data_IF_329574137837
#
_entry.id   IF_329574137837
#
_cell.length_a   1.000
_cell.length_b   1.000
_cell.length_c   1.000
_cell.angle_alpha   90.00
_cell.angle_beta   90.00
_cell.angle_gamma   90.00
#
_symmetry.space_group_name_H-M   'P 1'
#
loop_
_entity.id
_entity.type
_entity.pdbx_description
1 polymer ?
#
# COMPACT_ATOMS: atom_id res chain seq x y z
N UNK A 1 21.54 2.33 20.10
CA UNK A 1 21.20 2.99 20.74
C UNK A 1 20.83 3.08 22.37
N UNK A 2 21.30 2.89 23.14
CA UNK A 2 20.71 2.26 24.28
C UNK A 2 19.06 3.28 25.19
N UNK A 3 18.40 3.11 25.05
CA UNK A 3 16.88 4.11 25.71
C UNK A 3 16.82 3.38 26.91
N UNK A 4 16.80 4.45 27.95
CA UNK A 4 16.49 3.93 29.68
C UNK A 4 14.97 4.06 29.79
N UNK A 5 14.40 3.03 30.02
CA UNK A 5 12.90 2.89 30.48
C UNK A 5 12.97 3.24 31.76
N UNK A 6 11.70 3.93 32.21
CA UNK A 6 11.67 4.59 33.63
C UNK A 6 10.21 3.72 34.71
N UNK A 7 10.65 3.55 35.30
CA UNK A 7 9.52 2.66 36.04
C UNK A 7 8.57 3.35 37.16
N UNK A 8 9.03 4.43 37.10
CA UNK A 8 8.25 5.62 38.09
C UNK A 8 8.35 6.81 37.42
N UNK A 9 6.75 7.22 36.72
CA UNK A 9 7.13 8.48 36.23
C UNK A 9 7.13 10.38 37.32
N UNK A 10 7.62 10.00 38.09
CA UNK A 10 7.51 11.04 39.27
C UNK A 10 8.85 11.25 39.63
N UNK A 11 9.57 12.70 39.13
CA UNK A 11 10.22 12.82 39.61
C UNK A 11 11.90 12.33 38.63
N UNK A 12 12.40 14.13 38.54
CA UNK A 12 13.43 14.38 37.20
C UNK A 12 14.68 13.80 38.23
N UNK A 13 16.06 13.53 37.10
CA UNK A 13 17.59 13.85 37.35
C UNK A 13 17.95 12.51 36.17
N UNK A 14 17.34 13.13 34.79
CA UNK A 14 17.71 12.60 34.03
C UNK A 14 19.55 12.35 33.35
N UNK A 15 20.03 13.22 33.86
CA UNK A 15 21.54 13.88 33.16
C UNK A 15 22.46 12.94 34.75
N UNK A 16 21.88 12.62 35.68
CA UNK A 16 22.36 11.82 36.53
C UNK A 16 22.57 10.24 36.26
N UNK A 17 21.25 9.46 36.18
CA UNK A 17 21.44 8.01 34.91
C UNK A 17 22.14 7.98 33.72
N UNK A 18 22.21 8.91 32.95
CA UNK A 18 23.11 8.88 31.83
C UNK A 18 24.65 8.63 32.36
N UNK A 19 24.71 9.77 32.99
CA UNK A 19 26.23 9.88 34.11
C UNK A 19 26.95 8.33 34.42
N UNK A 20 25.68 7.72 35.44
CA UNK A 20 25.71 6.41 35.78
C UNK A 20 26.30 5.50 34.70
N UNK A 21 25.59 5.10 33.48
CA UNK A 21 25.72 4.58 32.55
C UNK A 21 26.92 4.55 31.94
N UNK A 22 27.26 6.16 31.28
CA UNK A 22 28.19 6.02 30.93
C UNK A 22 29.82 6.60 31.24
N UNK A 23 29.69 6.51 32.25
CA UNK A 23 31.08 6.15 33.37
C UNK A 23 31.67 4.76 33.31
N UNK A 24 32.22 4.61 32.17
CA UNK A 24 33.66 3.30 31.93
C UNK A 24 34.17 3.45 32.96
N UNK A 25 34.60 2.60 34.29
CA UNK A 25 35.38 2.65 35.10
C UNK A 25 35.92 3.18 36.07
N UNK A 26 35.27 3.77 37.05
CA UNK A 26 36.05 4.23 38.67
C UNK A 26 36.60 2.70 38.99
N UNK A 27 38.17 3.09 39.22
CA UNK A 27 38.49 1.84 40.32
C UNK A 27 37.73 1.94 41.86
N UNK A 28 36.89 1.51 41.74
CA UNK A 28 36.77 1.67 43.19
C UNK A 28 36.27 0.36 43.76
N UNK A 29 36.55 -0.06 44.66
CA UNK A 29 37.00 -1.30 45.66
C UNK A 29 35.33 -1.53 46.02
N UNK A 30 34.83 -3.04 45.77
CA UNK A 30 33.35 -3.09 46.75
C UNK A 30 33.29 -3.03 48.18
N UNK A 31 32.86 -2.70 48.90
CA UNK A 31 32.06 -2.11 50.25
C UNK A 31 31.66 -3.52 50.54
N UNK A 32 31.56 -4.88 51.64
CA UNK A 32 30.82 -5.66 51.86
C UNK A 32 30.18 -5.38 52.50
N UNK A 33 28.55 -5.46 52.67
CA UNK A 33 27.44 -4.90 53.54
C UNK A 33 27.31 -6.24 53.96
N UNK A 34 26.94 -6.22 55.79
CA UNK A 34 26.71 -7.84 56.41
C UNK A 34 25.33 -7.17 56.97
N UNK A 35 24.92 -6.10 56.52
CA UNK A 35 23.33 -6.17 57.62
C UNK A 35 22.81 -4.96 57.60
N UNK A 36 21.41 -4.64 56.81
CA UNK A 36 20.76 -3.67 56.63
C UNK A 36 19.41 -3.64 57.66
N UNK A 37 19.33 -2.02 57.97
CA UNK A 37 18.09 -1.70 59.12
C UNK A 37 17.34 -0.69 58.43
N UNK A 38 15.98 -0.57 58.32
CA UNK A 38 15.26 0.16 58.02
C UNK A 38 13.67 -0.52 58.51
N UNK A 39 12.21 0.34 57.55
CA UNK A 39 11.26 0.18 57.95
C UNK A 39 10.11 -0.18 56.87
N UNK A 40 11.41 -1.08 55.84
CA UNK A 40 10.19 -1.31 54.91
C UNK A 40 11.01 -3.03 54.26
N UNK A 41 10.84 -4.04 55.30
CA UNK A 41 10.83 -5.20 54.93
C UNK A 41 9.75 -6.28 55.15
N UNK A 42 8.75 -5.55 54.47
CA UNK A 42 7.45 -6.25 53.87
C UNK A 42 7.23 -6.70 52.45
N UNK A 43 8.56 -8.23 51.78
CA UNK A 43 7.57 -8.38 50.67
C UNK A 43 6.46 -9.05 51.08
N UNK A 44 5.75 -8.85 50.53
CA UNK A 44 3.93 -9.60 50.30
C UNK A 44 4.41 -10.47 49.56
N UNK A 45 4.42 -11.90 50.21
CA UNK A 45 4.14 -13.24 50.25
C UNK A 45 2.70 -13.28 49.58
N UNK A 46 2.48 -13.25 48.10
CA UNK A 46 1.53 -13.38 47.73
C UNK A 46 1.20 -14.57 46.74
N UNK A 47 0.56 -15.99 46.79
CA UNK A 47 0.25 -17.08 46.45
C UNK A 47 0.77 -16.83 44.88
N UNK A 48 1.57 -18.44 45.25
CA UNK A 48 2.25 -18.77 43.70
C UNK A 48 0.63 -19.52 42.90
N UNK A 49 0.20 -18.59 42.08
CA UNK A 49 -0.88 -19.43 41.10
C UNK A 49 -0.37 -19.14 40.10
N UNK A 50 0.49 -18.34 39.46
CA UNK A 50 1.22 -18.01 38.38
C UNK A 50 2.50 -17.46 38.13
N UNK A 51 3.48 -17.52 37.19
CA UNK A 51 4.50 -17.16 37.10
C UNK A 51 5.15 -15.35 37.83
N UNK A 52 4.14 -14.38 36.84
CA UNK A 52 3.93 -13.34 37.01
C UNK A 52 4.28 -12.56 38.85
N UNK A 53 4.87 -12.12 39.27
CA UNK A 53 4.78 -11.23 39.96
C UNK A 53 4.44 -9.25 40.12
N UNK A 54 4.02 -9.06 41.12
CA UNK A 54 3.95 -7.54 41.40
C UNK A 54 5.30 -6.73 40.67
N UNK A 55 5.23 -5.86 39.41
CA UNK A 55 6.37 -5.44 39.14
C UNK A 55 7.19 -5.87 38.56
N UNK A 56 6.73 -6.82 38.26
CA UNK A 56 7.46 -7.70 36.93
C UNK A 56 7.78 -7.03 35.86
N UNK A 57 8.75 -6.77 35.13
CA UNK A 57 8.98 -6.08 34.09
C UNK A 57 8.53 -7.18 33.03
N UNK A 58 7.71 -6.60 31.77
CA UNK A 58 7.02 -7.40 30.68
C UNK A 58 7.31 -7.24 29.31
N UNK A 59 7.54 -8.02 28.47
CA UNK A 59 7.75 -7.21 27.25
C UNK A 59 6.53 -8.08 26.07
N UNK A 60 5.70 -7.43 25.61
CA UNK A 60 4.85 -7.81 23.89
C UNK A 60 5.81 -7.68 22.24
N UNK A 61 6.83 -8.48 22.20
CA UNK A 61 7.56 -7.77 21.41
C UNK A 61 8.36 -6.69 21.10
N UNK A 62 8.32 -5.25 20.67
CA UNK A 62 8.38 -4.22 20.93
C UNK A 62 8.09 -3.36 22.16
N UNK A 63 6.96 -3.70 22.89
CA UNK A 63 6.18 -2.28 23.77
C UNK A 63 7.00 -3.40 25.50
N UNK A 64 7.20 -2.35 25.96
CA UNK A 64 7.31 -2.70 27.30
C UNK A 64 6.56 -2.26 28.67
N UNK A 65 5.78 -3.56 29.92
CA UNK A 65 4.98 -2.72 30.58
C UNK A 65 5.70 -3.60 31.58
N UNK A 66 4.76 -2.94 32.89
CA UNK A 66 4.95 -3.34 34.61
C UNK A 66 3.87 -3.78 34.90
N UNK A 67 3.72 -5.17 35.59
CA UNK A 67 2.74 -5.75 36.18
C UNK A 67 2.67 -4.88 37.41
N UNK A 68 1.61 -4.02 37.43
CA UNK A 68 1.05 -3.28 38.28
C UNK A 68 -0.14 -3.46 39.24
N UNK A 69 -1.26 -4.72 39.05
CA UNK A 69 -2.26 -5.60 39.78
C UNK A 69 -2.24 -7.09 39.74
N UNK A 70 -2.04 -7.50 40.94
CA UNK A 70 -2.22 -9.29 40.86
C UNK A 70 -3.68 -9.65 41.38
N UNK A 71 -4.33 -10.41 40.36
CA UNK A 71 -5.82 -10.63 41.70
C UNK A 71 -6.34 -11.88 41.40
N UNK A 72 -7.10 -12.26 41.98
CA UNK A 72 -7.96 -13.83 41.61
C UNK A 72 -9.02 -13.45 40.84
N UNK A 73 -8.85 -13.07 39.81
CA UNK A 73 -10.13 -12.92 38.67
C UNK A 73 -9.74 -13.53 37.52
N UNK A 74 -10.66 -13.54 36.67
CA UNK A 74 -10.46 -14.05 35.55
C UNK A 74 -9.40 -13.89 34.76
N UNK A 75 -9.10 -12.61 34.72
CA UNK A 75 -8.36 -11.70 34.55
C UNK A 75 -7.38 -10.94 35.34
N UNK A 76 -6.24 -12.27 35.88
CA UNK A 76 -5.50 -12.11 37.07
C UNK A 76 -4.44 -10.88 37.01
N UNK A 77 -4.10 -11.05 35.93
CA UNK A 77 -2.37 -9.92 35.55
C UNK A 77 -2.88 -8.36 35.32
N UNK A 78 -2.80 -7.60 35.61
CA UNK A 78 -2.90 -6.06 34.80
C UNK A 78 -1.73 -5.67 34.27
N UNK A 79 -1.24 -5.26 33.36
CA UNK A 79 0.03 -4.16 32.95
C UNK A 79 -0.42 -3.13 32.33
N UNK A 80 0.57 -2.15 33.59
CA UNK A 80 0.69 -0.76 32.54
C UNK A 80 2.00 -0.37 31.45
N UNK A 81 1.39 -0.58 30.42
CA UNK A 81 2.26 -0.28 28.88
C UNK A 81 2.85 0.84 29.12
N UNK A 82 4.64 1.16 28.43
CA UNK A 82 4.82 2.45 28.27
C UNK A 82 4.38 2.88 27.39
N UNK A 83 3.86 4.26 27.23
CA UNK A 83 3.02 4.80 26.34
C UNK A 83 3.97 5.49 25.39
N UNK A 84 4.36 6.15 24.11
CA UNK A 84 4.58 6.43 22.90
C UNK A 84 4.65 7.96 23.97
N UNK A 85 5.74 8.97 23.91
CA UNK A 85 6.17 9.61 25.43
C UNK A 85 5.67 11.50 25.39
N UNK A 86 3.96 11.13 24.25
CA UNK A 86 2.74 12.11 24.52
C UNK A 86 1.57 11.51 24.78
N UNK A 87 1.55 10.19 25.52
CA UNK A 87 -0.07 9.90 25.66
C UNK A 87 -0.02 9.42 26.85
N UNK A 88 -0.93 9.16 27.81
CA UNK A 88 -1.08 8.23 29.00
C UNK A 88 -0.82 7.35 28.80
N UNK A 89 -0.03 6.42 29.90
CA UNK A 89 0.18 4.97 30.05
C UNK A 89 -1.00 4.07 29.73
N UNK A 90 -0.90 3.40 29.40
CA UNK A 90 -2.01 2.55 28.59
C UNK A 90 -1.87 1.05 30.07
N UNK A 91 -3.25 0.80 30.49
CA UNK A 91 -3.59 0.07 31.50
C UNK A 91 -3.99 -0.94 31.32
N UNK A 92 -3.52 -2.61 31.02
CA UNK A 92 -5.07 -3.84 30.47
C UNK A 92 -4.97 -4.84 31.19
N UNK A 93 -5.84 -5.03 31.64
CA UNK A 93 -6.13 -6.00 32.78
C UNK A 93 -6.15 -7.83 31.90
N UNK A 94 -5.04 -8.60 32.05
CA UNK A 94 -5.06 -9.89 30.79
C UNK A 94 -5.03 -11.16 31.27
N UNK A 95 -6.48 -12.04 30.76
CA UNK A 95 -6.34 -13.37 31.14
C UNK A 95 -4.89 -14.40 30.96
N UNK A 96 -4.32 -15.73 31.78
CA UNK A 96 -3.05 -15.98 30.92
C UNK A 96 -3.30 -16.78 29.91
N UNK A 97 -4.39 -17.13 28.90
CA UNK A 97 -4.66 -17.47 27.58
C UNK A 97 -4.05 -16.19 26.78
N UNK A 98 -4.86 -15.05 26.88
CA UNK A 98 -4.46 -14.05 26.03
C UNK A 98 -2.81 -13.44 26.20
N UNK A 99 -2.03 -13.98 27.29
CA UNK A 99 -0.60 -13.69 27.78
C UNK A 99 0.35 -14.34 27.16
N UNK A 100 -0.31 -15.67 26.86
CA UNK A 100 0.19 -16.79 26.02
C UNK A 100 0.19 -16.33 24.23
N UNK A 101 -1.17 -16.09 24.05
CA UNK A 101 -1.30 -15.87 23.15
C UNK A 101 -0.50 -14.77 22.03
N UNK A 102 -0.28 -13.68 23.07
CA UNK A 102 -0.16 -12.32 22.64
C UNK A 102 1.73 -12.26 22.89
N UNK A 103 2.10 -13.54 23.24
CA UNK A 103 3.45 -13.65 23.67
C UNK A 103 4.24 -12.59 24.44
N UNK A 104 3.38 -12.46 25.59
CA UNK A 104 4.06 -11.35 27.09
C UNK A 104 4.80 -11.97 27.75
N UNK A 105 5.99 -12.02 27.75
CA UNK A 105 6.94 -12.48 28.38
C UNK A 105 7.42 -11.90 29.51
N UNK A 106 8.32 -11.96 30.93
CA UNK A 106 8.72 -11.77 31.94
C UNK A 106 10.68 -11.35 31.28
N UNK A 107 10.99 -10.27 31.50
CA UNK A 107 12.27 -10.00 31.48
C UNK A 107 12.72 -10.13 32.90
N UNK A 108 13.73 -11.14 32.22
CA UNK A 108 14.59 -11.42 33.73
C UNK A 108 15.19 -9.77 34.83
N UNK A 109 14.71 -10.01 35.80
CA UNK A 109 15.23 -8.41 36.87
C UNK A 109 16.45 -8.92 37.28
N UNK A 110 17.13 -7.59 37.24
CA UNK A 110 18.97 -7.11 37.89
C UNK A 110 19.93 -8.03 36.71
N UNK A 111 19.40 -7.25 35.39
CA UNK A 111 20.91 -7.28 34.27
C UNK A 111 21.62 -6.63 34.50
N UNK A 112 23.15 -7.37 34.91
CA UNK A 112 24.19 -6.53 35.15
C UNK A 112 24.32 -5.52 33.66
N UNK A 113 24.69 -4.36 34.61
CA UNK A 113 25.51 -3.07 33.31
C UNK A 113 23.92 -2.81 32.69
N UNK A 114 22.80 -3.30 32.89
CA UNK A 114 21.46 -2.85 32.57
C UNK A 114 20.32 -2.21 33.66
N UNK A 115 20.64 -2.39 34.89
CA UNK A 115 19.35 -2.71 35.95
C UNK A 115 19.46 -1.44 36.58
N UNK A 116 19.03 -0.42 36.77
CA UNK A 116 19.22 0.37 38.00
C UNK A 116 18.15 0.44 39.23
N UNK A 117 18.24 -0.01 40.19
CA UNK A 117 17.70 0.27 41.34
C UNK A 117 17.99 1.59 42.38
N UNK A 118 16.96 1.17 42.96
CA UNK A 118 16.37 2.51 44.13
C UNK A 118 16.82 2.22 45.15
N UNK A 119 18.12 2.33 46.33
CA UNK A 119 17.58 1.98 47.72
C UNK A 119 16.71 3.31 48.58
N UNK A 120 15.78 2.81 49.23
CA UNK A 120 14.80 3.76 49.48
C UNK A 120 15.01 4.78 50.94
N UNK A 121 14.60 5.54 50.81
CA UNK A 121 15.08 6.51 52.20
C UNK A 121 14.48 6.33 53.60
N UNK A 122 16.08 6.78 54.40
CA UNK A 122 15.93 6.40 55.79
C UNK A 122 16.50 4.70 56.20
N UNK A 123 17.15 4.02 55.20
CA UNK A 123 17.92 3.23 55.33
C UNK A 123 19.65 3.50 55.75
N UNK A 124 19.37 2.66 56.65
CA UNK A 124 21.00 2.35 57.47
C UNK A 124 21.42 0.91 57.26
N UNK A 125 23.12 0.81 56.99
CA UNK A 125 23.68 -0.13 55.91
C UNK A 125 24.84 -0.81 57.12
N UNK A 126 25.34 -1.72 57.18
CA UNK A 126 26.54 -1.88 58.05
C UNK A 126 27.37 -2.61 56.93
N UNK A 127 28.87 -2.14 57.32
CA UNK A 127 29.81 -2.36 56.42
C UNK A 127 30.32 -3.62 56.77
N UNK A 128 31.48 -4.78 56.12
CA UNK A 128 32.33 -5.37 56.97
C UNK A 128 33.23 -4.92 57.87
N UNK A 129 33.63 -3.67 57.90
CA UNK A 129 34.84 -2.97 58.57
C UNK A 129 33.95 -2.07 59.80
N UNK A 130 32.46 -2.94 59.87
CA UNK A 130 31.67 -2.40 61.44
C UNK A 130 30.77 -0.79 61.23
N UNK A 131 31.26 -0.16 59.97
CA UNK A 131 31.05 1.37 59.99
C UNK A 131 29.46 1.36 58.97
N UNK A 132 28.66 2.35 59.78
CA UNK A 132 27.04 2.16 59.31
C UNK A 132 27.04 3.45 58.02
N UNK A 133 26.44 3.46 57.43
CA UNK A 133 25.96 4.05 56.07
C UNK A 133 24.58 4.20 56.21
N UNK A 134 24.18 5.88 56.56
CA UNK A 134 22.52 6.22 56.59
C UNK A 134 22.85 6.79 55.10
N UNK A 135 21.26 6.41 54.38
CA UNK A 135 20.57 7.38 53.27
C UNK A 135 19.52 7.93 53.96
N UNK A 136 19.47 8.99 54.37
CA UNK A 136 18.52 9.77 54.22
C UNK A 136 17.24 10.03 53.30
N UNK A 137 17.49 9.49 51.79
CA UNK A 137 17.38 10.26 50.69
C UNK A 137 17.19 9.05 49.98
N UNK A 138 16.42 8.78 48.70
CA UNK A 138 16.52 7.39 47.94
C UNK A 138 17.72 7.66 47.09
N UNK A 139 18.22 7.12 46.61
CA UNK A 139 19.19 6.63 46.20
C UNK A 139 19.19 5.87 45.07
N UNK A 140 19.80 5.86 43.81
CA UNK A 140 19.66 4.72 42.78
C UNK A 140 21.43 4.63 42.35
N UNK A 141 21.54 3.40 41.94
CA UNK A 141 22.64 2.62 42.15
C UNK A 141 22.44 1.87 40.51
N UNK A 142 23.44 1.67 39.81
CA UNK A 142 23.86 0.49 38.40
C UNK A 142 23.54 -1.03 39.36
N UNK A 143 23.14 -1.29 39.17
CA UNK A 143 23.44 -3.09 39.15
C UNK A 143 24.74 -3.21 38.09
N UNK A 144 25.53 -3.91 38.79
CA UNK A 144 27.05 -4.25 38.22
C UNK A 144 27.39 -5.62 37.79
N UNK A 145 26.98 -6.39 38.83
CA UNK A 145 27.32 -7.30 38.29
C UNK A 145 26.14 -8.53 39.53
N UNK A 146 25.68 -9.41 38.92
CA UNK A 146 24.89 -10.47 39.63
C UNK A 146 25.24 -12.08 39.66
N UNK A 147 25.44 -12.32 40.47
CA UNK A 147 25.90 -13.84 40.72
C UNK A 147 24.65 -14.46 41.68
N UNK A 148 24.91 -16.09 41.67
CA UNK A 148 23.53 -17.29 42.46
C UNK A 148 23.24 -16.60 44.06
N UNK A 149 24.66 -16.23 44.88
CA UNK A 149 24.31 -14.80 46.01
C UNK A 149 24.28 -13.77 46.36
N UNK A 150 25.45 -13.13 45.33
CA UNK A 150 25.43 -11.89 45.38
C UNK A 150 24.95 -11.09 44.25
N UNK A 151 24.75 -9.99 45.05
CA UNK A 151 24.85 -8.27 44.04
C UNK A 151 26.06 -7.42 44.22
N UNK A 152 26.33 -6.72 43.16
CA UNK A 152 27.30 -5.59 43.27
C UNK A 152 25.95 -4.47 42.79
N UNK A 153 25.92 -3.01 43.30
CA UNK A 153 25.82 -2.12 43.14
C UNK A 153 26.42 -1.36 42.65
N UNK A 154 26.17 0.11 41.95
CA UNK A 154 27.32 1.20 41.90
C UNK A 154 27.01 2.61 41.65
N UNK A 155 27.21 3.46 42.76
CA UNK A 155 26.66 5.00 42.48
C UNK A 155 28.06 5.32 41.23
N UNK A 156 28.29 6.63 41.70
CA UNK A 156 29.20 7.39 40.75
C UNK A 156 30.22 7.71 41.43
N UNK A 157 30.35 7.72 43.63
CA UNK A 157 31.32 7.26 44.14
C UNK A 157 31.34 6.48 45.18
N UNK A 158 30.54 5.45 44.83
CA UNK A 158 30.44 3.70 45.79
C UNK A 158 30.51 2.87 44.97
N UNK A 159 30.80 2.04 45.48
CA UNK A 159 30.21 0.48 44.94
C UNK A 159 30.19 -0.76 46.14
N UNK A 160 29.04 -1.20 46.39
CA UNK A 160 28.42 -2.10 47.33
C UNK A 160 28.46 -3.31 46.87
N UNK A 161 28.69 -4.48 47.83
CA UNK A 161 28.28 -5.70 47.56
C UNK A 161 27.62 -6.24 48.44
N UNK A 162 26.36 -7.08 48.26
CA UNK A 162 25.74 -7.22 49.46
C UNK A 162 25.08 -9.07 48.95
N UNK A 163 24.74 -9.93 49.54
CA UNK A 163 23.67 -10.96 49.53
C UNK A 163 22.52 -10.68 49.08
N UNK A 164 21.85 -11.40 47.92
CA UNK A 164 20.60 -10.51 47.34
C UNK A 164 19.14 -10.80 48.75
N UNK A 165 19.74 -11.68 49.60
CA UNK A 165 18.66 -11.77 50.81
C UNK A 165 18.38 -10.29 51.53
N UNK A 166 19.56 -9.78 51.49
CA UNK A 166 19.95 -8.68 52.45
C UNK A 166 19.22 -7.25 51.33
N UNK A 167 19.31 -7.44 50.28
CA UNK A 167 18.84 -6.44 49.25
C UNK A 167 17.75 -5.14 49.66
N UNK A 168 17.48 -4.35 50.03
CA UNK A 168 16.26 -3.41 50.10
C UNK A 168 15.51 -2.52 49.26
N UNK A 169 16.39 -3.02 47.91
CA UNK A 169 16.09 -1.68 46.74
C UNK A 169 14.79 -1.77 46.36
N UNK A 170 14.51 -1.46 45.51
CA UNK A 170 14.18 -2.08 44.62
C UNK A 170 14.37 -1.35 43.32
N UNK A 171 13.20 -2.30 42.03
CA UNK A 171 13.86 -1.37 40.73
C UNK A 171 13.39 -0.67 40.66
N UNK A 172 14.08 0.41 39.77
CA UNK A 172 14.14 1.52 39.55
C UNK A 172 13.96 1.73 37.97
N UNK A 173 14.52 1.25 37.27
CA UNK A 173 14.92 1.94 35.49
C UNK A 173 15.84 0.39 34.70
N UNK A 174 15.73 0.24 33.59
CA UNK A 174 16.24 -0.96 32.94
C UNK A 174 16.55 -0.07 31.80
N UNK A 175 17.81 -0.32 31.35
CA UNK A 175 18.40 0.13 29.70
C UNK A 175 18.19 -1.52 29.07
N UNK A 176 17.48 -1.10 28.27
CA UNK A 176 17.27 -1.93 27.51
C UNK A 176 17.78 -1.99 25.92
N UNK A 177 18.96 -3.20 25.52
CA UNK A 177 19.70 -2.72 24.50
C UNK A 177 18.85 -3.00 23.59
N UNK A 178 18.52 -2.18 22.68
CA UNK A 178 17.96 -2.21 21.49
C UNK A 178 18.74 -3.26 20.36
N UNK A 179 18.27 -4.16 19.71
CA UNK A 179 19.40 -5.17 19.27
C UNK A 179 19.59 -4.40 18.14
N UNK A 180 21.27 -4.61 17.97
CA UNK A 180 21.90 -4.40 16.79
C UNK A 180 21.25 -4.43 15.50
N UNK A 181 20.08 -5.28 15.06
CA UNK A 181 19.91 -5.68 14.20
C UNK A 181 18.52 -4.87 13.17
N UNK A 182 18.14 -3.00 14.16
CA UNK A 182 17.71 -2.21 13.45
C UNK A 182 18.78 -0.92 13.21
N UNK A 183 19.66 -1.27 12.30
CA UNK A 183 20.58 -0.51 11.66
C UNK A 183 20.24 -1.00 10.40
N UNK A 184 19.37 -1.66 9.97
CA UNK A 184 18.51 -1.72 8.55
C UNK A 184 17.41 -0.49 8.99
N UNK A 185 17.72 0.61 8.34
CA UNK A 185 16.25 1.00 8.42
C UNK A 185 14.85 -0.02 7.87
N UNK A 186 13.99 -0.64 8.49
CA UNK A 186 13.20 -0.88 8.04
C UNK A 186 12.36 0.21 7.00
N UNK A 187 13.09 0.66 6.38
CA UNK A 187 12.62 0.92 4.75
C UNK A 187 11.27 0.71 4.64
N UNK A 188 10.34 1.38 4.51
CA UNK A 188 9.01 0.92 4.02
C UNK A 188 9.24 -0.19 2.93
N UNK A 189 8.58 -1.52 3.14
CA UNK A 189 8.82 -2.82 2.87
C UNK A 189 8.28 -3.05 1.22
N UNK A 190 9.13 -2.94 0.22
CA UNK A 190 8.70 -3.00 -1.19
C UNK A 190 7.14 -2.76 -1.44
N UNK A 191 6.22 -3.94 -0.55
CA UNK A 191 4.88 -4.31 -0.67
C UNK A 191 4.34 -2.70 0.29
N UNK A 192 4.71 -2.37 0.77
CA UNK A 192 4.33 -1.20 2.28
C UNK A 192 4.56 0.16 0.92
N UNK A 193 5.48 0.47 0.38
CA UNK A 193 5.72 1.33 -0.80
C UNK A 193 5.01 1.20 -1.83
N UNK A 194 4.97 0.03 -2.40
CA UNK A 194 3.89 -0.30 -3.58
C UNK A 194 2.74 0.20 -3.34
N UNK A 195 1.92 -0.25 -2.15
CA UNK A 195 0.15 0.24 -1.87
C UNK A 195 0.44 1.31 -1.37
N UNK A 196 1.63 2.41 -1.15
CA UNK A 196 0.86 3.84 -1.07
C UNK A 196 1.42 4.74 -2.02
N UNK A 197 2.00 4.18 -3.05
CA UNK A 197 2.42 4.92 -4.53
C UNK A 197 0.81 4.45 -5.22
N UNK A 198 0.32 3.17 -5.14
CA UNK A 198 -0.67 3.16 -5.49
C UNK A 198 -2.38 3.83 -4.62
N UNK A 199 -2.18 4.13 -3.81
CA UNK A 199 -2.97 4.77 -2.64
C UNK A 199 -3.10 6.10 -3.57
N UNK A 200 -1.82 6.79 -3.27
CA UNK A 200 -1.65 8.27 -4.01
C UNK A 200 -2.17 8.24 -5.45
N UNK A 201 -1.99 7.75 -6.11
CA UNK A 201 -2.18 7.58 -7.99
C UNK A 201 -3.39 7.37 -7.54
N UNK A 202 -4.34 6.54 -7.19
CA UNK A 202 -5.58 6.88 -6.58
C UNK A 202 -6.15 7.59 -6.27
N UNK A 203 -5.76 8.23 -5.56
CA UNK A 203 -6.65 9.89 -4.80
C UNK A 203 -6.24 10.90 -5.50
N UNK A 204 -5.28 11.12 -6.14
CA UNK A 204 -4.79 11.84 -7.29
C UNK A 204 -6.04 12.31 -8.22
N UNK A 205 -6.56 12.89 -8.15
CA UNK A 205 -8.06 13.05 -9.05
C UNK A 205 -7.82 13.60 -10.88
N UNK A 206 -6.47 14.26 -10.79
CA UNK A 206 -6.05 14.38 -12.45
C UNK A 206 -5.17 12.75 -12.90
N UNK A 207 -5.04 11.72 -12.26
CA UNK A 207 -5.40 11.00 -12.72
C UNK A 207 -6.19 9.74 -13.22
N UNK A 208 -7.60 10.03 -12.56
CA UNK A 208 -8.61 9.64 -12.70
C UNK A 208 -9.37 9.89 -13.57
N UNK A 209 -9.29 11.63 -14.17
CA UNK A 209 -10.36 12.09 -14.56
C UNK A 209 -10.22 11.97 -16.39
N UNK A 210 -8.86 12.44 -16.50
CA UNK A 210 -8.59 12.08 -17.90
C UNK A 210 -7.11 11.63 -18.14
N UNK A 211 -6.50 10.61 -19.03
CA UNK A 211 -5.29 10.24 -19.37
C UNK A 211 -4.67 11.73 -20.10
N UNK A 212 -5.30 12.40 -20.88
CA UNK A 212 -4.15 13.44 -21.79
C UNK A 212 -4.28 14.37 -20.49
N UNK A 213 -4.50 14.73 -19.55
CA UNK A 213 -3.32 15.38 -19.00
C UNK A 213 -2.28 15.12 -17.58
N UNK A 214 -1.99 13.65 -18.38
CA UNK A 214 -0.89 13.22 -17.65
C UNK A 214 0.34 13.01 -18.85
N UNK A 215 0.79 14.26 -18.31
CA UNK A 215 2.14 15.13 -18.86
C UNK A 215 3.20 14.50 -17.86
N UNK A 216 4.47 14.36 -18.86
CA UNK A 216 5.86 14.11 -17.63
C UNK A 216 6.06 15.46 -16.84
N UNK A 217 5.71 16.37 -17.14
CA UNK A 217 6.07 17.22 -15.75
C UNK A 217 4.70 17.00 -14.55
N UNK A 218 3.69 16.71 -15.00
CA UNK A 218 2.40 16.44 -14.06
C UNK A 218 2.56 14.90 -13.33
N UNK A 219 3.35 14.13 -13.61
CA UNK A 219 4.43 12.66 -13.24
C UNK A 219 5.01 13.22 -12.32
N UNK A 220 6.29 14.27 -12.93
CA UNK A 220 7.12 14.45 -11.76
C UNK A 220 6.41 15.26 -10.45
N UNK A 221 5.22 16.10 -10.65
CA UNK A 221 4.34 16.93 -10.00
C UNK A 221 3.63 15.80 -9.09
N UNK A 222 3.46 15.10 -9.46
CA UNK A 222 2.58 14.11 -8.36
C UNK A 222 3.45 13.29 -7.60
N UNK A 223 5.04 12.62 -7.93
CA UNK A 223 6.04 12.05 -7.45
C UNK A 223 6.50 13.02 -6.50
N UNK A 224 6.73 14.50 -6.64
CA UNK A 224 7.03 15.47 -5.39
C UNK A 224 5.98 15.46 -4.46
N UNK A 225 4.91 15.49 -4.66
CA UNK A 225 3.90 15.23 -4.34
C UNK A 225 3.84 13.74 -2.82
N UNK A 226 4.20 13.17 -3.45
CA UNK A 226 4.71 11.81 -2.97
C UNK A 226 5.73 11.97 -1.86
N UNK A 227 6.69 12.04 -2.46
CA UNK A 227 7.86 12.60 -1.43
C UNK A 227 7.79 12.97 -0.30
N UNK A 228 6.65 14.25 -0.61
CA UNK A 228 6.24 14.70 0.91
C UNK A 228 5.38 14.29 1.38
N UNK A 229 4.58 13.40 1.24
CA UNK A 229 3.84 12.77 2.10
C UNK A 229 4.46 11.40 2.55
N UNK A 230 5.33 11.05 2.30
CA UNK A 230 6.34 10.24 2.95
C UNK A 230 7.87 11.11 3.67
N UNK A 231 7.62 12.12 3.68
CA UNK A 231 8.24 13.15 4.70
C UNK A 231 8.59 12.38 6.17
N UNK A 232 9.87 11.93 6.54
CA UNK A 232 10.10 11.46 7.77
C UNK A 232 10.13 9.67 7.66
N UNK A 233 9.30 8.67 7.29
CA UNK A 233 9.29 7.83 6.13
C UNK A 233 10.84 7.70 6.09
N UNK A 234 11.08 6.34 6.69
CA UNK A 234 12.42 5.46 6.10
C UNK A 234 12.42 4.39 4.77
N UNK A 235 12.95 5.10 3.63
CA UNK A 235 12.75 4.25 2.37
C UNK A 235 13.68 4.21 1.81
N UNK A 236 13.64 3.22 0.78
CA UNK A 236 15.37 3.68 -0.31
C UNK A 236 14.37 4.39 -1.05
N UNK A 237 15.72 5.56 -1.92
CA UNK A 237 15.03 6.08 -3.12
C UNK A 237 15.34 5.17 -4.00
N UNK A 238 16.45 4.38 -4.64
CA UNK A 238 16.14 4.23 -5.82
C UNK A 238 14.83 2.63 -5.83
N UNK A 239 14.55 2.13 -4.50
CA UNK A 239 13.12 1.38 -4.79
C UNK A 239 11.76 2.33 -4.84
N UNK A 240 11.98 3.47 -4.43
CA UNK A 240 10.75 4.28 -4.66
C UNK A 240 11.31 4.51 -6.06
N UNK A 241 11.53 5.17 -6.67
CA UNK A 241 11.78 5.54 -8.14
C UNK A 241 11.04 4.35 -9.11
N UNK A 242 11.92 2.89 -8.81
CA UNK A 242 11.56 1.82 -9.32
C UNK A 242 10.26 1.52 -9.34
N UNK A 243 9.55 1.47 -7.82
CA UNK A 243 8.38 1.35 -8.04
C UNK A 243 7.14 2.11 -8.33
N UNK A 244 7.83 3.81 -7.99
CA UNK A 244 6.86 4.93 -8.71
C UNK A 244 6.51 4.42 -9.98
N UNK A 245 8.07 4.28 -11.02
CA UNK A 245 8.09 3.93 -12.31
C UNK A 245 6.95 2.53 -12.89
N UNK A 246 7.11 1.55 -12.58
CA UNK A 246 6.19 0.64 -11.99
C UNK A 246 5.00 0.77 -12.29
N UNK A 247 4.96 1.11 -10.90
CA UNK A 247 2.85 1.96 -10.69
C UNK A 247 2.45 2.48 -11.62
N UNK A 248 3.39 3.52 -11.98
CA UNK A 248 3.07 4.68 -13.07
C UNK A 248 2.73 3.96 -13.95
N UNK A 249 4.06 3.11 -14.43
CA UNK A 249 2.97 2.36 -15.63
C UNK A 249 2.19 1.58 -15.88
N UNK A 250 1.82 0.78 -15.01
CA UNK A 250 0.68 -0.06 -14.65
C UNK A 250 -1.03 0.76 -14.68
N UNK A 251 -0.80 2.02 -14.23
CA UNK A 251 -1.93 3.22 -13.95
C UNK A 251 -2.48 3.37 -15.40
N UNK A 252 -1.04 3.88 -16.26
CA UNK A 252 -1.32 4.40 -17.57
C UNK A 252 -2.36 3.41 -18.28
N UNK A 253 -1.56 2.38 -18.50
CA UNK A 253 -2.04 1.35 -19.32
C UNK A 253 -3.12 0.75 -19.19
N UNK A 254 -3.29 0.74 -17.68
CA UNK A 254 -5.22 0.58 -16.89
C UNK A 254 -5.91 1.33 -17.40
N UNK A 255 -5.58 2.81 -17.29
CA UNK A 255 -6.39 4.13 -18.40
C UNK A 255 -6.55 3.84 -19.61
N UNK A 256 -5.35 4.04 -20.02
CA UNK A 256 -5.61 3.82 -21.41
C UNK A 256 -6.75 2.68 -22.22
N UNK A 257 -6.55 1.38 -21.30
CA UNK A 257 -7.69 0.28 -21.43
C UNK A 257 -9.19 0.92 -21.27
N UNK A 258 -8.99 1.45 -20.35
CA UNK A 258 -10.42 1.52 -19.91
C UNK A 258 -10.87 3.32 -20.88
N UNK A 259 -9.99 4.06 -20.74
CA UNK A 259 -10.73 5.61 -21.04
C UNK A 259 -10.25 5.61 -22.53
N UNK A 260 -9.16 5.26 -22.85
CA UNK A 260 -8.18 5.43 -24.26
C UNK A 260 -7.76 7.54 -24.29
N UNK A 261 -7.11 7.27 -25.17
CA UNK A 261 -6.55 8.79 -25.17
C UNK A 261 -7.10 9.43 -26.38
N UNK A 262 -7.98 10.57 -26.44
CA UNK A 262 -8.24 11.75 -27.59
C UNK A 262 -9.40 10.74 -28.42
N UNK A 263 -10.36 9.98 -27.27
CA UNK A 263 -11.21 8.65 -28.35
C UNK A 263 -10.75 7.70 -29.44
N UNK A 264 -9.29 7.54 -28.99
CA UNK A 264 -8.59 5.96 -29.98
C UNK A 264 -8.28 5.26 -27.95
N UNK A 265 -9.03 4.14 -28.64
CA UNK A 265 -8.50 3.11 -27.71
C UNK A 265 -7.50 2.08 -28.08
N UNK A 266 -7.17 1.45 -27.07
CA UNK A 266 -5.98 0.16 -27.70
C UNK A 266 -7.08 -0.92 -28.04
N UNK A 267 -6.28 -1.59 -28.66
CA UNK A 267 -6.92 -2.40 -29.57
C UNK A 267 -8.05 -2.37 -30.54
N UNK A 268 -8.18 -1.01 -30.96
CA UNK A 268 -9.26 -0.25 -31.67
C UNK A 268 -9.21 -0.12 -32.89
N UNK A 269 -9.93 -0.67 -33.75
CA UNK A 269 -9.47 -0.31 -35.50
C UNK A 269 -9.77 1.24 -35.82
N UNK A 270 -8.84 1.79 -36.57
CA UNK A 270 -8.71 3.08 -37.32
C UNK A 270 -8.80 2.62 -38.48
N UNK A 271 -8.85 4.01 -39.54
CA UNK A 271 -9.27 4.05 -40.68
C UNK A 271 -8.36 5.18 -40.97
N UNK A 272 -8.06 4.58 -42.24
CA UNK A 272 -7.35 5.83 -43.29
C UNK A 272 -7.66 5.60 -44.66
N UNK A 273 -8.04 7.04 -45.27
CA UNK A 273 -8.57 7.08 -46.44
C UNK A 273 -6.98 8.02 -47.43
N UNK A 274 -6.53 7.55 -48.37
CA UNK A 274 -5.21 8.33 -49.24
C UNK A 274 -5.36 7.51 -50.59
N UNK A 275 -5.79 8.73 -51.34
CA UNK A 275 -5.88 8.31 -53.02
C UNK A 275 -7.23 7.52 -53.44
N UNK A 276 -8.20 7.68 -52.69
CA UNK A 276 -9.42 6.68 -52.61
C UNK A 276 -8.58 5.28 -52.13
N UNK A 277 -7.82 4.91 -51.94
CA UNK A 277 -7.49 3.11 -51.05
C UNK A 277 -7.79 3.44 -49.91
N UNK A 278 -8.67 2.77 -49.16
CA UNK A 278 -9.20 2.58 -47.55
C UNK A 278 -7.89 1.54 -46.73
N UNK A 279 -7.57 2.10 -46.21
CA UNK A 279 -5.86 1.18 -45.02
C UNK A 279 -6.57 1.28 -43.62
N UNK A 280 -6.58 0.14 -42.74
CA UNK A 280 -7.02 -0.20 -41.72
C UNK A 280 -5.88 -0.20 -41.08
N UNK A 281 -6.14 -0.65 -39.74
CA UNK A 281 -4.98 -0.87 -38.59
C UNK A 281 -5.46 -1.09 -37.25
N UNK A 282 -4.76 -1.18 -36.37
CA UNK A 282 -5.37 -1.43 -34.86
C UNK A 282 -4.34 -0.85 -34.22
N UNK A 283 -4.92 0.03 -33.04
CA UNK A 283 -3.61 0.66 -32.34
C UNK A 283 -3.36 -0.30 -31.35
N UNK A 284 -1.84 -0.58 -31.18
CA UNK A 284 -1.27 -1.82 -30.46
C UNK A 284 -0.33 -1.42 -29.32
N UNK A 285 -0.31 0.25 -29.00
CA UNK A 285 0.15 0.47 -28.13
C UNK A 285 -0.21 2.26 -27.91
N UNK A 286 -0.38 2.74 -26.25
CA UNK A 286 -0.84 4.31 -26.49
C UNK A 286 0.17 4.16 -25.09
N UNK A 287 0.95 5.44 -25.43
CA UNK A 287 2.10 5.65 -24.67
C UNK A 287 1.81 7.76 -24.48
N UNK A 288 1.09 8.06 -23.59
CA UNK A 288 0.84 9.35 -23.19
C UNK A 288 2.54 10.13 -22.81
N UNK A 289 3.53 9.54 -22.37
CA UNK A 289 4.70 10.12 -22.08
C UNK A 289 5.45 10.73 -23.31
N UNK A 290 5.38 10.04 -24.23
CA UNK A 290 5.83 10.01 -25.76
C UNK A 290 5.10 11.11 -26.96
N UNK A 291 6.38 11.87 -27.54
CA UNK A 291 5.56 12.68 -28.52
C UNK A 291 5.01 12.24 -29.76
N UNK A 292 4.92 10.86 -29.91
CA UNK A 292 3.67 10.37 -30.60
C UNK A 292 3.33 9.23 -30.13
N UNK A 293 2.53 9.57 -29.49
CA UNK A 293 1.87 7.89 -28.18
C UNK A 293 0.84 7.27 -28.84
N UNK A 294 0.56 7.23 -29.97
CA UNK A 294 -0.27 6.25 -30.67
C UNK A 294 0.65 4.99 -31.54
N UNK A 295 1.01 3.83 -31.48
CA UNK A 295 1.43 3.03 -32.02
C UNK A 295 0.16 1.99 -32.64
N UNK A 296 0.21 2.24 -33.86
CA UNK A 296 -0.52 1.43 -35.00
C UNK A 296 0.02 0.59 -35.93
N UNK A 297 -0.52 -0.80 -35.90
CA UNK A 297 0.06 -1.72 -36.88
C UNK A 297 -1.05 -1.66 -37.89
N UNK A 298 -0.73 -1.68 -39.26
CA UNK A 298 -1.57 -1.29 -39.74
C UNK A 298 -1.75 -2.70 -40.85
N UNK A 299 -2.89 -3.19 -41.48
CA UNK A 299 -2.58 -4.42 -42.22
C UNK A 299 -2.06 -4.92 -43.24
N UNK A 300 -1.35 -4.18 -43.67
CA UNK A 300 -0.10 -3.98 -44.79
C UNK A 300 0.87 -4.80 -43.93
N UNK A 301 1.21 -4.50 -42.40
CA UNK A 301 1.92 -4.95 -41.93
C UNK A 301 3.13 -3.78 -41.36
N UNK A 302 2.89 -2.61 -41.81
CA UNK A 302 3.61 -1.97 -41.16
C UNK A 302 3.31 -0.85 -39.79
N UNK A 303 4.18 -1.07 -38.80
CA UNK A 303 4.30 -0.79 -37.75
C UNK A 303 4.61 0.86 -37.44
N UNK A 304 3.94 1.66 -37.28
CA UNK A 304 4.08 3.26 -37.03
C UNK A 304 3.67 4.12 -35.99
N UNK A 305 4.42 4.76 -35.42
CA UNK A 305 4.29 5.43 -34.38
C UNK A 305 3.45 7.10 -34.89
N UNK A 306 2.82 7.65 -34.51
CA UNK A 306 2.15 8.87 -34.70
C UNK A 306 1.55 9.67 -33.61
N UNK A 307 1.54 11.10 -33.75
CA UNK A 307 1.21 12.17 -32.74
C UNK A 307 0.05 12.24 -33.18
N UNK A 308 -1.16 13.06 -32.02
CA UNK A 308 -2.40 13.39 -32.67
C UNK A 308 -2.63 14.47 -33.90
N UNK A 309 -1.45 15.39 -34.00
CA UNK A 309 -1.18 15.85 -35.64
C UNK A 309 -1.24 15.40 -36.40
N UNK A 310 -0.17 14.78 -36.45
CA UNK A 310 -0.60 13.30 -37.85
C UNK A 310 -1.42 12.23 -37.68
N UNK A 311 -1.57 12.32 -37.34
CA UNK A 311 -3.47 11.57 -37.04
C UNK A 311 -4.61 12.59 -37.86
N UNK A 312 -4.72 13.52 -37.68
CA UNK A 312 -5.77 14.56 -37.69
C UNK A 312 -5.25 14.95 -39.19
N UNK A 313 -3.71 15.43 -39.47
CA UNK A 313 -4.01 15.71 -40.65
C UNK A 313 -3.79 14.95 -41.86
N UNK A 314 -3.31 13.43 -41.47
CA UNK A 314 -3.20 12.26 -42.18
C UNK A 314 -4.92 11.67 -42.10
N UNK A 315 -5.89 11.93 -41.07
CA UNK A 315 -7.35 12.14 -41.41
C UNK A 315 -7.68 10.62 -41.25
N UNK A 316 -6.18 9.66 -40.08
CA UNK A 316 -6.78 8.88 -39.29
C UNK A 316 -7.38 9.38 -38.05
N UNK A 317 -8.97 7.99 -38.35
CA UNK A 317 -9.70 8.27 -37.23
C UNK A 317 -10.23 6.87 -37.13
N UNK A 318 -11.01 6.37 -35.38
CA UNK A 318 -11.36 5.43 -34.98
C UNK A 318 -12.62 5.03 -35.18
N UNK A 319 -12.77 3.85 -36.00
CA UNK A 319 -13.62 3.18 -36.27
C UNK A 319 -14.85 2.29 -35.30
N UNK A 320 -16.42 3.45 -35.62
CA UNK A 320 -17.35 2.34 -34.57
C UNK A 320 -17.37 1.48 -34.27
N UNK A 321 -17.52 0.03 -33.50
CA UNK A 321 -18.20 -0.99 -33.51
C UNK A 321 -19.29 -1.05 -34.86
N UNK A 322 -19.50 -2.67 -35.22
CA UNK A 322 -20.46 -2.48 -36.36
C UNK A 322 -21.91 -2.52 -35.47
N UNK A 323 -22.91 -1.44 -35.72
CA UNK A 323 -24.33 -1.44 -35.01
C UNK A 323 -25.12 -1.81 -35.82
N UNK A 324 -25.50 -2.88 -34.78
CA UNK A 324 -26.51 -3.93 -35.96
C UNK A 324 -28.21 -3.24 -35.59
N UNK A 325 -28.81 -2.99 -36.36
CA UNK A 325 -30.10 -2.08 -36.20
C UNK A 325 -31.28 -3.36 -36.07
N UNK A 326 -30.74 -4.02 -36.54
CA UNK A 326 -31.77 -5.41 -36.46
C UNK A 326 -30.56 -6.55 -36.94
N UNK A 327 -31.77 -8.19 -37.07
CA UNK A 327 -31.10 -9.19 -37.80
C UNK A 327 -30.52 -9.00 -39.24
N UNK A 328 -31.17 -8.27 -39.72
CA UNK A 328 -30.95 -8.04 -41.06
C UNK A 328 -30.15 -6.60 -41.39
N UNK A 329 -29.95 -5.91 -40.91
CA UNK A 329 -29.30 -4.56 -41.27
C UNK A 329 -28.38 -4.00 -40.22
N UNK A 330 -27.28 -3.81 -40.94
CA UNK A 330 -26.02 -3.42 -40.01
C UNK A 330 -25.39 -2.69 -40.51
N UNK A 331 -24.50 -1.75 -39.71
CA UNK A 331 -23.58 -0.26 -40.43
C UNK A 331 -22.50 -0.17 -39.41
N UNK A 332 -21.20 0.31 -40.11
CA UNK A 332 -20.36 0.88 -39.40
C UNK A 332 -19.59 2.34 -39.89
N UNK A 333 -19.78 3.41 -38.89
CA UNK A 333 -19.31 4.70 -39.41
C UNK A 333 -18.02 5.25 -38.83
N UNK A 334 -16.95 5.93 -39.26
CA UNK A 334 -15.78 6.74 -38.15
C UNK A 334 -16.56 7.47 -37.62
N UNK A 335 -15.53 7.91 -36.48
CA UNK A 335 -16.36 8.88 -35.25
C UNK A 335 -16.00 10.31 -35.89
N UNK A 336 -15.82 10.66 -37.02
CA UNK A 336 -15.65 11.62 -38.21
C UNK A 336 -16.73 12.07 -39.15
N UNK A 337 -17.62 10.38 -39.27
CA UNK A 337 -18.59 10.16 -40.00
C UNK A 337 -17.84 10.35 -42.02
N UNK A 338 -16.96 10.39 -42.21
CA UNK A 338 -16.33 10.35 -43.51
C UNK A 338 -16.44 8.71 -43.95
N UNK A 339 -15.95 8.04 -43.26
CA UNK A 339 -16.89 6.64 -43.20
C UNK A 339 -17.73 6.28 -42.84
N UNK A 340 -18.65 5.39 -44.13
CA UNK A 340 -19.85 5.51 -44.04
C UNK A 340 -20.43 3.44 -44.28
N UNK A 341 -20.64 2.36 -43.95
CA UNK A 341 -20.47 1.38 -44.87
C UNK A 341 -21.77 0.85 -44.00
N UNK A 342 -22.49 0.06 -44.95
CA UNK A 342 -24.11 -0.77 -44.26
C UNK A 342 -23.82 -2.07 -45.12
N UNK A 343 -24.34 -2.91 -44.66
CA UNK A 343 -25.05 -4.58 -44.69
C UNK A 343 -26.66 -4.81 -44.54
N UNK A 344 -26.89 -5.14 -45.65
CA UNK A 344 -28.08 -6.07 -45.34
C UNK A 344 -28.15 -7.33 -45.83
N UNK A 345 -28.64 -8.18 -45.03
CA UNK A 345 -28.29 -9.91 -44.58
C UNK A 345 -29.45 -10.42 -44.97
N UNK A 346 -29.94 -11.65 -45.62
CA UNK A 346 -30.76 -12.77 -45.93
C UNK A 346 -30.29 -13.82 -45.35
N UNK A 347 -31.43 -15.00 -45.20
CA UNK A 347 -31.53 -16.06 -44.86
C UNK A 347 -30.95 -16.86 -46.12
N UNK A 348 -31.79 -16.44 -47.39
CA UNK A 348 -31.68 -16.85 -48.92
C UNK A 348 -31.17 -16.66 -49.69
N UNK A 349 -30.83 -16.67 -50.99
CA UNK A 349 -30.57 -15.93 -51.86
C UNK A 349 -31.68 -15.72 -52.69
N UNK A 350 -32.77 -16.62 -52.27
CA UNK A 350 -34.39 -15.97 -52.92
C UNK A 350 -34.53 -14.84 -52.68
N UNK A 351 -35.05 -14.90 -50.69
CA UNK A 351 -34.97 -13.24 -50.14
C UNK A 351 -34.24 -12.54 -50.67
N UNK A 352 -32.88 -12.61 -50.72
CA UNK A 352 -32.16 -11.57 -51.23
C UNK A 352 -32.15 -10.88 -52.77
N UNK A 353 -32.82 -11.62 -53.83
CA UNK A 353 -32.91 -11.10 -55.02
C UNK A 353 -34.43 -10.78 -54.90
N UNK A 354 -35.60 -11.16 -54.35
CA UNK A 354 -37.10 -10.68 -54.26
C UNK A 354 -36.85 -8.98 -53.46
N UNK A 355 -35.96 -8.92 -52.77
CA UNK A 355 -35.61 -7.83 -51.79
C UNK A 355 -34.81 -6.31 -52.46
N UNK A 356 -33.95 -7.60 -53.42
CA UNK A 356 -32.94 -5.87 -54.24
C UNK A 356 -33.35 -5.03 -54.72
N UNK A 357 -34.53 -5.42 -55.49
CA UNK A 357 -34.87 -3.78 -56.35
C UNK A 357 -35.43 -3.24 -55.51
N UNK A 358 -36.03 -3.38 -55.01
CA UNK A 358 -37.17 -2.78 -53.49
C UNK A 358 -35.82 -1.62 -52.67
N UNK A 359 -34.84 -2.55 -52.13
CA UNK A 359 -33.90 -2.07 -51.11
C UNK A 359 -33.20 -0.92 -52.03
N UNK A 360 -32.78 -1.74 -53.34
CA UNK A 360 -31.68 -0.33 -54.09
C UNK A 360 -32.57 0.65 -54.27
N UNK A 361 -33.94 1.02 -54.04
CA UNK A 361 -34.55 2.13 -54.38
C UNK A 361 -34.43 2.58 -53.41
N UNK A 362 -34.10 2.29 -52.10
CA UNK A 362 -34.31 2.69 -50.93
C UNK A 362 -32.79 3.62 -50.25
N UNK A 363 -31.63 3.13 -50.57
CA UNK A 363 -30.77 2.74 -50.00
C UNK A 363 -29.61 3.54 -51.22
N UNK A 364 -29.76 2.66 -52.18
CA UNK A 364 -28.92 3.41 -53.47
C UNK A 364 -28.06 1.74 -54.04
N UNK A 365 -26.62 2.28 -54.55
CA UNK A 365 -26.20 1.45 -55.58
C UNK A 365 -26.19 0.18 -54.04
N UNK A 366 -26.23 -1.42 -54.61
CA UNK A 366 -25.80 -2.61 -53.80
C UNK A 366 -24.84 -3.30 -54.59
N UNK A 367 -24.03 -3.85 -53.68
CA UNK A 367 -22.84 -4.61 -54.32
C UNK A 367 -23.72 -5.96 -54.32
N UNK A 368 -23.07 -7.09 -55.52
CA UNK A 368 -23.58 -8.51 -55.44
C UNK A 368 -24.16 -9.25 -53.84
N UNK A 369 -24.74 -9.78 -53.81
CA UNK A 369 -24.92 -10.64 -52.61
C UNK A 369 -23.74 -11.61 -52.61
N UNK A 370 -23.13 -11.97 -51.34
CA UNK A 370 -22.20 -12.74 -51.36
C UNK A 370 -22.23 -14.08 -50.13
N UNK A 371 -21.69 -14.55 -50.09
CA UNK A 371 -22.13 -15.57 -49.11
C UNK A 371 -21.20 -15.47 -48.17
N UNK A 372 -21.50 -15.36 -47.21
CA UNK A 372 -20.79 -15.09 -45.60
C UNK A 372 -20.22 -15.92 -44.93
N UNK A 373 -18.95 -16.83 -45.48
CA UNK A 373 -18.73 -18.10 -44.78
C UNK A 373 -17.42 -17.74 -43.54
N UNK A 374 -16.82 -16.39 -43.58
CA UNK A 374 -16.23 -16.44 -42.22
C UNK A 374 -16.76 -15.57 -41.42
N UNK A 375 -16.65 -15.73 -40.47
CA UNK A 375 -16.83 -14.52 -38.19
C UNK A 375 -16.71 -13.16 -39.34
N UNK A 376 -15.45 -13.02 -39.42
CA UNK A 376 -15.28 -11.58 -39.97
C UNK A 376 -15.96 -11.12 -41.01
N UNK A 377 -16.47 -11.42 -41.70
CA UNK A 377 -17.71 -11.51 -42.71
C UNK A 377 -19.03 -11.71 -42.49
N UNK A 378 -19.66 -11.76 -40.89
CA UNK A 378 -20.91 -12.05 -40.38
C UNK A 378 -21.30 -10.71 -39.81
N UNK A 379 -21.79 -9.78 -40.83
CA UNK A 379 -22.17 -7.97 -39.52
C UNK A 379 -23.76 -8.31 -39.20
N UNK A 380 -24.53 -8.87 -40.21
CA UNK A 380 -25.80 -9.43 -39.55
C UNK A 380 -25.97 -10.56 -39.10
N UNK A 381 -25.16 -11.57 -39.11
CA UNK A 381 -25.16 -13.11 -38.81
C UNK A 381 -25.96 -13.45 -39.91
N UNK A 382 -26.28 -13.65 -41.08
CA UNK A 382 -27.15 -13.91 -41.80
C UNK A 382 -26.24 -14.75 -43.40
N UNK A 383 -26.57 -15.75 -43.73
CA UNK A 383 -25.99 -16.14 -44.73
C UNK A 383 -25.38 -15.65 -45.90
N UNK A 384 -26.34 -14.61 -46.11
CA UNK A 384 -26.24 -13.64 -47.32
C UNK A 384 -25.89 -12.50 -47.08
N UNK A 385 -25.41 -11.49 -47.54
CA UNK A 385 -25.19 -10.47 -46.99
C UNK A 385 -24.55 -9.37 -48.84
N UNK A 386 -25.50 -8.68 -48.79
CA UNK A 386 -25.46 -7.22 -49.52
C UNK A 386 -24.70 -5.74 -49.07
N UNK A 387 -23.55 -4.93 -49.63
CA UNK A 387 -23.12 -4.15 -48.80
C UNK A 387 -23.65 -2.66 -49.70
N UNK A 388 -24.29 -1.70 -49.49
CA UNK A 388 -24.52 -0.48 -49.53
C UNK A 388 -23.40 0.55 -49.69
N UNK A 389 -22.69 -0.06 -51.12
CA UNK A 389 -21.20 0.73 -51.32
C UNK A 389 -21.79 2.09 -52.08
N UNK A 390 -23.21 2.74 -52.70
CA UNK A 390 -22.98 4.10 -52.61
C UNK A 390 -24.49 4.72 -52.27
N UNK A 391 -25.07 5.47 -50.99
CA UNK A 391 -26.18 6.17 -50.51
C UNK A 391 -26.58 6.90 -51.86
N UNK A 392 -27.93 7.25 -51.86
CA UNK A 392 -28.81 7.94 -52.62
C UNK A 392 -28.66 9.47 -51.58
N UNK A 393 -28.49 9.46 -50.33
CA UNK A 393 -28.84 10.35 -49.45
C UNK A 393 -27.25 10.94 -49.13
N UNK A 394 -27.17 12.07 -49.18
CA UNK A 394 -25.95 12.89 -48.95
C UNK A 394 -25.84 13.17 -47.74
N UNK A 395 -26.95 12.89 -46.71
CA UNK A 395 -26.39 12.93 -45.56
C UNK A 395 -26.22 11.80 -44.49
N UNK A 396 -25.40 11.72 -43.56
CA UNK A 396 -25.40 10.72 -42.67
C UNK A 396 -27.00 10.66 -41.60
N UNK A 397 -27.63 11.50 -41.38
CA UNK A 397 -28.48 11.39 -40.72
C UNK A 397 -30.02 10.81 -41.62
N UNK A 398 -29.87 11.16 -42.82
CA UNK A 398 -30.94 10.78 -43.96
C UNK A 398 -30.58 9.53 -44.18
N UNK A 399 -29.08 8.85 -44.38
CA UNK A 399 -28.65 7.27 -44.03
C UNK A 399 -28.93 6.33 -43.34
N UNK A 400 -29.16 6.88 -42.17
CA UNK A 400 -29.70 6.25 -40.84
C UNK A 400 -30.95 6.09 -40.91
N UNK A 401 -31.42 7.40 -41.33
CA UNK A 401 -33.60 6.90 -41.38
C UNK A 401 -34.06 6.13 -42.47
N UNK A 402 -33.47 6.00 -43.54
CA UNK A 402 -33.26 4.33 -44.00
C UNK A 402 -33.07 3.30 -44.10
N UNK A 403 -31.94 3.29 -43.14
CA UNK A 403 -31.35 2.13 -42.72
C UNK A 403 -32.54 1.65 -41.71
N UNK A 404 -33.03 2.46 -40.71
CA UNK A 404 -34.11 2.47 -39.68
C UNK A 404 -34.98 1.68 -40.48
N UNK A 405 -35.85 2.58 -40.95
CA UNK A 405 -37.12 2.06 -41.95
C UNK A 405 -36.52 0.59 -42.52
N UNK A 406 -35.58 0.32 -43.39
CA UNK A 406 -35.47 -0.96 -44.19
C UNK A 406 -35.15 -1.96 -42.40
N UNK A 407 -34.65 -1.59 -41.24
CA UNK A 407 -34.35 -2.61 -39.92
C UNK A 407 -36.11 -2.60 -39.42
N UNK A 408 -36.59 -2.16 -39.41
CA UNK A 408 -38.06 -2.24 -39.30
C UNK A 408 -38.79 -3.10 -40.38
N UNK A 409 -38.08 -3.15 -41.26
CA UNK A 409 -39.55 -3.94 -42.15
C UNK A 409 -38.74 -5.91 -42.20
N UNK A 410 -39.73 -6.37 -41.99
CA UNK A 410 -39.13 -7.81 -42.36
C UNK A 410 -39.06 -8.25 -43.57
N UNK A 411 -37.70 -8.51 -43.66
CA UNK A 411 -36.39 -9.01 -44.62
C UNK A 411 -36.96 -10.49 -44.67
N UNK A 412 -37.73 -11.08 -43.64
CA UNK A 412 -37.37 -12.62 -44.18
C UNK A 412 -38.63 -13.06 -44.53
N UNK A 413 -39.94 -12.50 -44.99
CA UNK A 413 -40.92 -12.60 -45.92
C UNK A 413 -41.22 -12.31 -47.00
N UNK A 414 -41.17 -12.77 -48.21
CA UNK A 414 -41.60 -11.92 -49.42
C UNK A 414 -42.15 -10.73 -49.37
N UNK A 415 -41.10 -9.40 -50.39
CA UNK A 415 -42.04 -8.62 -50.34
C UNK A 415 -43.34 -8.53 -51.34
N UNK A 416 -44.70 -7.81 -50.55
CA UNK A 416 -45.84 -8.46 -50.88
C UNK A 416 -45.93 -6.70 -51.70
#
# INVERSE_FOLDING_TARGET
MSQLFHLDTAMGNSNQLLKLIESKNLALEPKDIIAVFGASLTQPKLPKLHQFQLGDIVTQGQCYGVVTVLNETDRPITITWDGNSDSEPDVFAYTLDEIRFLGIAIIPQLIPRKTIVELPANITIQLGNAKFVKFNQANTFLVEEVSEHHLIIRSLEERYRLTKELFPGKLFACIVDIPISAQVPSNLSLIALKNKVKLHLKMAKAVNDNLSCLTAMKKQQLFEELVLELAGENYDTEELNEVWSAVWAEQIASLAKEQGLYNFKLSERVFRQREGLEIWGTIVELNVELTRPFLIEWEQGEVQDYSLIELKCLGITPLKPVIKLSPNVAYQISEDGRYFKAWIGFRTKGLAKAWWRIIKKQVGYLSHWRECFSAELKHTDKRYECVVEKFCQKTVAKRLSVLQRLAETNLEEMPR
#
